data_IF_687903833392
#
_entry.id   IF_687903833392
#
_cell.length_a   1.000
_cell.length_b   1.000
_cell.length_c   1.000
_cell.angle_alpha   90.00
_cell.angle_beta   90.00
_cell.angle_gamma   90.00
#
_symmetry.space_group_name_H-M   'P 1'
#
loop_
_entity.id
_entity.type
_entity.pdbx_description
1 polymer ?
#
# COMPACT_ATOMS: atom_id res chain seq x y z
N UNK A 1 -26.85 -0.69 15.14
CA UNK A 1 -25.92 0.49 14.33
C UNK A 1 -25.18 1.58 15.31
N UNK A 2 -23.73 1.27 15.03
CA UNK A 2 -23.07 2.29 15.59
C UNK A 2 -22.35 3.08 14.92
N UNK A 3 -23.22 4.57 15.57
CA UNK A 3 -22.34 5.62 14.60
C UNK A 3 -20.85 5.81 14.32
N UNK A 4 -20.02 5.34 13.43
CA UNK A 4 -19.02 5.93 13.27
C UNK A 4 -18.42 7.31 13.92
N UNK A 5 -17.45 7.02 14.98
CA UNK A 5 -16.86 8.50 15.44
C UNK A 5 -16.60 9.30 14.53
N UNK A 6 -16.82 11.08 13.99
CA UNK A 6 -16.40 11.43 13.32
C UNK A 6 -15.03 11.80 13.04
N UNK A 7 -14.59 11.86 14.14
CA UNK A 7 -13.02 12.36 14.23
C UNK A 7 -12.26 11.13 13.91
N UNK A 8 -12.73 10.15 14.32
CA UNK A 8 -11.84 8.57 13.84
C UNK A 8 -11.85 8.56 12.28
N UNK A 9 -12.96 8.92 11.41
CA UNK A 9 -13.16 8.90 10.35
C UNK A 9 -12.06 9.74 9.46
N UNK A 10 -12.12 10.93 10.00
CA UNK A 10 -11.28 11.90 9.52
C UNK A 10 -9.89 11.83 9.39
N UNK A 11 -9.63 11.59 10.87
CA UNK A 11 -8.37 11.28 10.73
C UNK A 11 -7.40 9.99 10.25
N UNK A 12 -8.13 8.52 10.12
CA UNK A 12 -8.40 7.93 9.51
C UNK A 12 -7.79 7.90 8.34
N UNK A 13 -8.96 8.80 7.34
CA UNK A 13 -9.00 9.17 5.82
C UNK A 13 -7.50 10.29 5.32
N UNK A 14 -7.04 10.90 6.61
CA UNK A 14 -6.17 11.70 6.71
C UNK A 14 -5.12 10.68 6.47
N UNK A 15 -4.91 10.25 7.10
CA UNK A 15 -3.73 9.50 7.54
C UNK A 15 -3.68 8.17 6.22
N UNK A 16 -4.10 8.04 5.85
CA UNK A 16 -4.42 7.28 4.32
C UNK A 16 -3.93 7.91 3.26
N UNK A 17 -4.23 9.11 3.09
CA UNK A 17 -3.94 9.76 2.13
C UNK A 17 -2.62 10.42 1.95
N UNK A 18 -2.60 11.08 3.33
CA UNK A 18 -1.25 11.23 3.67
C UNK A 18 0.30 9.71 3.49
N UNK A 19 -0.23 8.75 3.52
CA UNK A 19 0.31 7.20 3.15
C UNK A 19 0.62 6.85 1.98
N UNK A 20 -0.68 7.43 0.74
CA UNK A 20 -0.44 7.01 -0.51
C UNK A 20 0.10 8.25 -1.14
N UNK A 21 0.69 9.53 -0.86
CA UNK A 21 1.27 10.81 -1.32
C UNK A 21 2.97 9.69 -0.71
N UNK A 22 3.22 9.76 0.32
CA UNK A 22 4.22 8.85 0.68
C UNK A 22 4.89 8.12 0.10
N UNK A 23 4.07 7.18 -0.21
CA UNK A 23 4.39 5.84 -1.49
C UNK A 23 4.95 6.54 -2.80
N UNK A 24 4.51 7.36 -3.64
CA UNK A 24 4.77 7.57 -4.68
C UNK A 24 6.31 8.27 -4.76
N UNK A 25 6.84 9.33 -4.65
CA UNK A 25 8.45 9.19 -4.71
C UNK A 25 9.34 7.47 -3.89
N UNK A 26 9.10 7.09 -3.13
CA UNK A 26 9.65 5.86 -2.63
C UNK A 26 9.93 4.45 -3.93
N UNK A 27 8.39 4.46 -4.77
CA UNK A 27 7.89 3.44 -5.61
C UNK A 27 8.95 3.82 -6.93
N UNK A 28 8.93 5.01 -7.13
CA UNK A 28 9.45 5.74 -8.18
C UNK A 28 10.76 6.04 -8.38
N UNK A 29 11.85 5.66 -7.02
CA UNK A 29 13.25 5.53 -7.03
C UNK A 29 13.49 3.94 -7.18
N UNK A 30 12.81 3.58 -6.64
CA UNK A 30 12.73 2.05 -6.80
C UNK A 30 12.81 1.40 -7.96
N UNK A 31 11.74 1.72 -8.71
CA UNK A 31 11.44 1.22 -10.18
C UNK A 31 12.67 2.22 -11.10
N UNK A 32 12.62 3.27 -10.59
CA UNK A 32 13.84 4.27 -11.47
C UNK A 32 15.04 3.62 -11.53
N UNK A 33 16.00 2.84 -11.04
CA UNK A 33 17.08 2.23 -10.16
C UNK A 33 16.94 0.62 -10.83
N UNK A 34 15.66 -0.44 -10.62
CA UNK A 34 16.02 -1.46 -10.76
C UNK A 34 15.52 -1.60 -12.54
N UNK A 35 14.46 -0.99 -12.64
CA UNK A 35 13.67 -1.49 -14.55
C UNK A 35 14.33 -0.43 -15.31
N UNK A 36 14.69 -1.47 -16.61
CA UNK A 36 15.34 -0.56 -17.09
C UNK A 36 14.58 0.25 -18.30
N UNK A 37 15.03 1.19 -18.94
CA UNK A 37 14.12 2.57 -19.50
C UNK A 37 13.07 1.52 -20.61
N UNK A 38 13.60 1.19 -21.13
CA UNK A 38 13.06 0.54 -22.64
C UNK A 38 11.73 -0.68 -22.08
N UNK A 39 11.75 -1.15 -20.85
CA UNK A 39 11.00 -2.24 -20.54
C UNK A 39 10.00 -1.48 -19.39
N UNK A 40 10.09 0.11 -19.04
CA UNK A 40 9.95 0.22 -17.73
C UNK A 40 8.43 0.62 -17.62
N UNK A 41 7.52 1.06 -18.89
CA UNK A 41 5.97 1.26 -19.69
C UNK A 41 5.52 -0.26 -19.26
N UNK A 42 5.52 -1.26 -19.97
CA UNK A 42 5.75 -2.66 -19.76
C UNK A 42 5.73 -3.32 -18.26
N UNK A 43 6.33 -3.44 -17.39
CA UNK A 43 6.60 -3.58 -15.98
C UNK A 43 5.66 -2.74 -15.34
N UNK A 44 5.51 -1.45 -15.55
CA UNK A 44 4.78 -0.92 -14.38
C UNK A 44 3.13 -0.83 -14.69
N UNK A 45 2.46 -1.26 -16.27
CA UNK A 45 1.86 -1.80 -16.86
C UNK A 45 1.17 -3.06 -16.20
N UNK A 46 2.15 -4.03 -16.23
CA UNK A 46 1.95 -5.35 -15.47
C UNK A 46 1.52 -4.68 -13.73
N UNK A 47 2.44 -4.36 -13.17
CA UNK A 47 1.99 -3.90 -11.64
C UNK A 47 0.88 -3.42 -11.73
N UNK A 48 0.57 -2.67 -12.40
CA UNK A 48 -1.05 -1.93 -12.20
C UNK A 48 -2.38 -2.84 -12.27
N UNK A 49 -1.86 -3.65 -13.37
CA UNK A 49 -3.12 -4.23 -13.48
C UNK A 49 -3.28 -5.69 -12.89
N UNK A 50 -1.95 -6.19 -12.67
CA UNK A 50 -2.09 -7.18 -11.47
C UNK A 50 -3.16 -6.05 -10.07
N UNK A 51 -2.33 -5.29 -9.86
CA UNK A 51 -2.97 -4.35 -8.60
C UNK A 51 -4.21 -4.03 -8.39
N UNK A 52 -4.66 -4.06 -9.17
CA UNK A 52 -6.35 -3.65 -10.22
C UNK A 52 -6.86 -5.00 -10.02
N UNK A 53 -6.24 -6.18 -10.50
CA UNK A 53 -7.15 -7.32 -10.52
C UNK A 53 -6.82 -7.87 -9.14
N UNK A 54 -6.22 -8.09 -8.16
CA UNK A 54 -6.23 -8.07 -6.62
C UNK A 54 -7.44 -7.28 -6.04
N UNK A 55 -7.29 -5.98 -6.10
CA UNK A 55 -8.46 -5.33 -5.70
C UNK A 55 -9.68 -6.06 -6.04
N UNK A 56 -10.04 -5.97 -7.39
CA UNK A 56 -11.74 -6.87 -8.03
C UNK A 56 -11.78 -8.00 -7.15
N UNK A 57 -10.51 -8.83 -7.04
CA UNK A 57 -11.00 -10.14 -6.26
C UNK A 57 -11.24 -10.08 -5.11
N UNK A 58 -10.57 -8.98 -3.99
CA UNK A 58 -10.13 -8.52 -2.74
C UNK A 58 -11.67 -8.22 -2.33
N UNK A 59 -11.79 -7.14 -2.94
CA UNK A 59 -13.24 -6.07 -2.19
C UNK A 59 -14.50 -6.96 -1.86
N UNK A 60 -15.00 -8.12 -2.81
CA UNK A 60 -16.13 -8.73 -2.12
C UNK A 60 -16.16 -9.72 -0.98
N UNK A 61 -14.58 -10.04 -1.31
CA UNK A 61 -13.97 -10.61 0.48
C UNK A 61 -14.20 -9.98 1.23
N UNK A 62 -13.90 -8.68 1.53
CA UNK A 62 -13.62 -7.55 2.60
C UNK A 62 -15.41 -6.89 2.90
N UNK A 63 -16.08 -7.33 1.47
CA UNK A 63 -16.99 -6.73 1.90
C UNK A 63 -18.20 -7.87 2.34
N UNK A 64 -18.09 -8.99 2.09
CA UNK A 64 -18.30 -10.32 2.68
C UNK A 64 -18.27 -10.68 4.10
N UNK A 65 -16.54 -9.96 4.65
CA UNK A 65 -16.76 -10.11 6.07
C UNK A 65 -17.05 -8.90 6.71
N UNK A 66 -17.14 -7.88 6.20
CA UNK A 66 -17.83 -6.62 6.37
C UNK A 66 -19.06 -7.17 6.97
N UNK A 67 -20.18 -7.60 6.29
CA UNK A 67 -21.48 -7.86 6.52
C UNK A 67 -21.46 -8.96 7.99
N UNK A 68 -20.44 -9.46 8.23
CA UNK A 68 -20.71 -10.13 9.44
C UNK A 68 -20.25 -10.20 10.57
N UNK A 69 -19.15 -9.02 10.48
CA UNK A 69 -18.24 -8.38 11.38
C UNK A 69 -17.36 -7.22 11.30
N UNK A 70 -17.68 -5.72 11.18
CA UNK A 70 -16.90 -5.11 10.60
C UNK A 70 -15.89 -5.30 11.47
N UNK A 71 -16.03 -4.91 13.01
CA UNK A 71 -14.58 -5.14 13.66
C UNK A 71 -13.34 -5.77 13.55
N UNK A 72 -14.08 -7.24 12.72
CA UNK A 72 -13.11 -8.18 13.07
C UNK A 72 -12.53 -8.37 11.58
N UNK A 73 -13.14 -7.47 10.39
CA UNK A 73 -12.54 -7.40 9.04
C UNK A 73 -11.89 -6.03 9.24
N UNK A 74 -12.28 -5.17 9.96
CA UNK A 74 -11.31 -3.90 10.05
C UNK A 74 -9.36 -4.29 10.41
N UNK A 75 -9.89 -5.01 11.75
CA UNK A 75 -8.80 -5.51 12.03
C UNK A 75 -7.95 -6.56 11.38
N UNK A 76 -8.58 -7.50 10.49
CA UNK A 76 -7.72 -8.51 9.48
C UNK A 76 -7.71 -7.52 8.86
N UNK A 77 -7.85 -6.52 7.80
CA UNK A 77 -7.24 -5.53 6.88
C UNK A 77 -5.91 -4.83 7.39
N UNK A 78 -6.46 -4.33 8.83
CA UNK A 78 -4.84 -4.01 9.34
C UNK A 78 -3.71 -4.49 9.63
N UNK A 79 -4.05 -5.82 9.72
CA UNK A 79 -2.94 -6.79 10.27
C UNK A 79 -2.29 -7.21 9.13
N UNK A 80 -2.97 -7.16 8.02
CA UNK A 80 -2.23 -7.76 6.81
C UNK A 80 -1.40 -6.43 5.76
N UNK A 81 -2.21 -5.01 6.21
CA UNK A 81 -1.37 -3.77 6.16
C UNK A 81 -0.53 -3.71 6.61
N UNK A 82 -0.38 -4.03 8.11
CA UNK A 82 0.99 -3.78 8.84
C UNK A 82 2.01 -4.98 8.87
N UNK A 83 1.74 -5.89 8.11
CA UNK A 83 2.67 -7.24 7.07
C UNK A 83 3.53 -6.75 6.19
N UNK A 84 2.53 -6.16 5.54
CA UNK A 84 3.23 -5.48 4.13
C UNK A 84 4.03 -4.33 4.27
N UNK A 85 3.77 -3.51 5.67
CA UNK A 85 4.54 -2.53 5.86
C UNK A 85 6.06 -3.27 6.37
N UNK A 86 5.62 -4.04 7.01
CA UNK A 86 7.38 -4.66 7.93
C UNK A 86 7.86 -5.37 6.97
N UNK A 87 7.39 -5.49 5.59
CA UNK A 87 7.78 -6.19 4.15
C UNK A 87 9.07 -5.09 3.44
N UNK A 88 8.12 -4.10 3.79
CA UNK A 88 8.90 -2.97 2.91
C UNK A 88 10.69 -2.32 3.95
N UNK A 89 10.34 -2.40 4.96
CA UNK A 89 11.47 -1.67 5.83
C UNK A 89 12.88 -2.11 5.47
N UNK A 90 13.42 -3.84 5.16
CA UNK A 90 14.42 -4.04 4.54
C UNK A 90 14.97 -3.23 3.12
N UNK A 91 13.55 -3.13 2.48
CA UNK A 91 13.81 -2.76 1.01
C UNK A 91 14.15 -1.36 1.51
N UNK A 92 13.48 -0.31 2.00
CA UNK A 92 14.07 0.94 2.26
C UNK A 92 15.02 1.40 3.02
N UNK A 93 15.62 0.54 3.82
CA UNK A 93 16.80 0.41 4.58
C UNK A 93 18.17 0.26 3.35
N UNK A 94 17.76 -0.94 2.52
CA UNK A 94 18.92 -1.32 1.51
C UNK A 94 18.70 0.20 0.14
N UNK A 95 17.58 1.09 0.22
CA UNK A 95 17.68 2.16 -0.93
C UNK A 95 18.17 3.42 -0.24
N UNK A 96 17.96 3.93 1.43
CA UNK A 96 18.48 4.64 1.91
C UNK A 96 20.05 4.50 2.20
N UNK A 97 20.40 3.59 2.34
CA UNK A 97 21.76 3.11 2.62
C UNK A 97 23.02 3.41 1.49
N UNK A 98 22.23 3.20 -0.09
CA UNK A 98 22.88 3.44 -0.97
C UNK A 98 23.22 4.18 -1.35
N UNK A 99 22.62 6.05 -1.16
CA UNK A 99 22.74 7.58 -1.35
C UNK A 99 24.22 7.76 -0.39
N UNK A 100 24.10 7.12 0.75
CA UNK A 100 25.77 7.72 1.96
C UNK A 100 27.18 6.89 1.34
N UNK A 101 26.90 6.01 0.10
CA UNK A 101 28.00 5.63 -0.49
C UNK A 101 28.54 5.95 -1.74
N UNK A 102 27.68 7.26 -2.28
CA UNK A 102 27.62 7.52 -3.43
C UNK A 102 28.15 9.25 -3.40
N UNK A 103 28.68 9.60 -2.16
CA UNK A 103 29.18 11.19 -1.83
C UNK A 103 30.92 10.79 -1.46
#
# INVERSE_FOLDING_TARGET
>A
MTIPHTICVISGFTLVIVSMFARGPITRAVANKEIPSERRATVLNVASTLGSLIGILINPIIGWGADRSPVVTVFGIAIVLFIVMLTWIPIANRYVQVEETEE
#
